data_IF_221273834980
#
_entry.id   IF_221273834980
#
_cell.length_a   1.000
_cell.length_b   1.000
_cell.length_c   1.000
_cell.angle_alpha   90.00
_cell.angle_beta   90.00
_cell.angle_gamma   90.00
#
_symmetry.space_group_name_H-M   'P 1'
#
loop_
_entity.id
_entity.type
_entity.pdbx_description
1 polymer ?
#
# COMPACT_ATOMS: atom_id res chain seq x y z
N UNK A 1 1.72 -16.01 -13.60
CA UNK A 1 2.81 -16.11 -12.23
C UNK A 1 4.08 -15.98 -13.34
N UNK A 2 4.24 -17.72 -13.97
CA UNK A 2 5.64 -17.86 -14.19
C UNK A 2 6.23 -17.07 -15.56
N UNK A 3 5.17 -16.71 -16.08
CA UNK A 3 5.73 -15.54 -17.40
C UNK A 3 6.09 -14.91 -16.88
N UNK A 4 5.58 -14.06 -16.06
CA UNK A 4 5.81 -12.57 -15.51
C UNK A 4 7.05 -12.63 -14.96
N UNK A 5 7.70 -13.33 -13.94
CA UNK A 5 8.48 -13.91 -13.61
C UNK A 5 9.62 -14.07 -14.39
N UNK A 6 9.42 -14.54 -15.13
CA UNK A 6 10.68 -14.88 -16.70
C UNK A 6 10.57 -13.29 -17.27
N UNK A 7 9.49 -12.85 -17.74
CA UNK A 7 10.07 -11.39 -18.27
C UNK A 7 10.78 -10.03 -17.43
N UNK A 8 10.63 -10.56 -16.02
CA UNK A 8 11.10 -9.13 -15.21
C UNK A 8 12.41 -10.01 -14.98
N UNK A 9 12.53 -10.90 -15.17
CA UNK A 9 14.26 -11.28 -14.64
C UNK A 9 15.00 -11.35 -16.18
N UNK A 10 14.36 -10.65 -17.03
CA UNK A 10 15.00 -10.58 -18.43
C UNK A 10 15.49 -9.09 -18.66
N UNK A 11 14.68 -8.59 -17.70
CA UNK A 11 14.36 -6.92 -18.41
C UNK A 11 15.70 -6.24 -17.47
N UNK A 12 16.29 -5.25 -18.16
CA UNK A 12 17.22 -4.45 -17.92
C UNK A 12 16.93 -3.38 -16.93
N UNK A 13 17.93 -3.24 -15.84
CA UNK A 13 17.67 -2.38 -14.80
C UNK A 13 17.30 -0.87 -15.02
N UNK A 14 17.65 -0.33 -16.14
CA UNK A 14 17.20 1.00 -16.32
C UNK A 14 15.60 0.99 -16.40
N UNK A 15 15.11 -0.57 -16.44
CA UNK A 15 13.48 0.18 -17.34
C UNK A 15 12.80 -0.54 -15.97
N UNK A 16 13.62 -0.80 -14.91
CA UNK A 16 12.84 -1.06 -13.63
C UNK A 16 12.09 0.31 -12.79
N UNK A 17 12.66 1.09 -12.52
CA UNK A 17 11.68 2.24 -11.99
C UNK A 17 10.80 2.84 -12.99
N UNK A 18 10.97 3.33 -14.45
CA UNK A 18 10.07 3.55 -15.38
C UNK A 18 8.92 2.43 -15.54
N UNK A 19 9.13 0.92 -15.19
CA UNK A 19 7.91 0.32 -15.10
C UNK A 19 7.59 -0.02 -13.43
N UNK A 20 7.90 0.71 -12.56
CA UNK A 20 7.41 0.79 -11.33
C UNK A 20 6.66 1.96 -11.03
N UNK A 21 6.56 2.91 -11.89
CA UNK A 21 5.61 4.26 -12.13
C UNK A 21 4.93 4.17 -13.15
N UNK A 22 4.90 3.41 -13.97
CA UNK A 22 3.08 2.62 -15.04
C UNK A 22 2.97 2.08 -14.18
N UNK A 23 3.01 0.76 -13.75
CA UNK A 23 2.77 0.13 -12.61
C UNK A 23 1.58 0.81 -11.43
N UNK A 24 2.07 1.66 -10.98
CA UNK A 24 1.57 2.06 -9.89
C UNK A 24 0.16 3.42 -10.53
N UNK A 25 0.79 3.88 -11.59
CA UNK A 25 0.04 5.03 -12.48
C UNK A 25 -1.40 3.80 -12.96
N UNK A 26 -1.36 2.78 -13.53
CA UNK A 26 -2.28 2.09 -13.60
C UNK A 26 -3.08 1.14 -12.70
N UNK A 27 -2.37 0.92 -11.30
CA UNK A 27 -2.76 0.33 -10.28
C UNK A 27 -4.15 1.42 -9.77
N UNK A 28 -3.79 2.65 -10.46
CA UNK A 28 -4.83 3.71 -9.59
C UNK A 28 -6.06 3.65 -10.78
N UNK A 29 -6.17 2.87 -12.04
CA UNK A 29 -7.02 2.88 -13.01
C UNK A 29 -7.88 1.82 -12.44
N UNK A 30 -8.71 0.92 -13.10
CA UNK A 30 -9.72 0.15 -13.28
C UNK A 30 -9.75 -1.13 -12.43
N UNK A 31 -10.41 -1.57 -11.52
CA UNK A 31 -9.92 -2.71 -10.29
C UNK A 31 -9.38 -4.16 -11.18
N UNK A 32 -10.11 -4.21 -11.94
CA UNK A 32 -9.46 -5.77 -12.92
C UNK A 32 -7.85 -5.56 -13.45
N UNK A 33 -7.42 -4.27 -13.85
CA UNK A 33 -6.29 -4.13 -14.07
C UNK A 33 -5.66 -4.25 -12.73
N UNK A 34 -5.88 -3.43 -11.80
CA UNK A 34 -5.38 -3.39 -10.63
C UNK A 34 -4.69 -4.69 -9.56
N UNK A 35 -5.75 -5.93 -10.66
CA UNK A 35 -5.36 -7.53 -9.79
C UNK A 35 -4.23 -7.73 -10.80
N UNK A 36 -3.76 -7.67 -11.61
CA UNK A 36 -2.40 -7.91 -12.59
C UNK A 36 -1.19 -6.97 -12.23
N UNK A 37 -2.16 -5.38 -12.42
CA UNK A 37 -0.81 -5.05 -11.84
C UNK A 37 -0.03 -5.20 -10.43
N UNK A 38 -0.84 -5.43 -9.48
CA UNK A 38 -0.12 -6.01 -8.17
C UNK A 38 0.47 -7.28 -8.38
N UNK A 39 0.37 -8.33 -9.04
CA UNK A 39 0.97 -9.04 -9.28
C UNK A 39 2.48 -9.06 -10.44
N UNK A 40 2.51 -7.81 -11.14
CA UNK A 40 3.12 -7.55 -11.69
C UNK A 40 4.25 -6.79 -10.70
N UNK A 41 3.92 -5.94 -9.89
CA UNK A 41 4.80 -5.21 -8.73
C UNK A 41 5.31 -5.84 -8.20
N UNK A 42 4.61 -6.83 -7.32
CA UNK A 42 4.88 -7.82 -6.18
C UNK A 42 6.13 -8.98 -6.77
N UNK A 43 6.14 -8.80 -8.39
CA UNK A 43 7.43 -9.39 -9.11
C UNK A 43 8.47 -8.95 -9.14
N UNK A 44 8.21 -7.43 -9.42
CA UNK A 44 9.55 -6.21 -9.69
C UNK A 44 10.12 -5.80 -8.79
N UNK A 45 9.20 -5.50 -7.24
CA UNK A 45 10.04 -5.49 -6.36
C UNK A 45 10.95 -6.67 -5.75
N UNK A 46 10.44 -7.86 -5.95
CA UNK A 46 11.04 -9.52 -5.12
C UNK A 46 11.98 -9.53 -6.17
N UNK A 47 12.18 -9.30 -7.41
CA UNK A 47 13.30 -9.74 -8.54
C UNK A 47 14.39 -9.04 -8.04
N UNK A 48 13.86 -7.27 -8.63
CA UNK A 48 15.10 -6.47 -8.07
C UNK A 48 15.47 -5.76 -7.29
N UNK A 49 15.21 -6.30 -5.71
CA UNK A 49 14.66 -5.92 -4.54
C UNK A 49 16.62 -5.35 -4.13
N UNK A 50 17.35 -5.85 -4.64
CA UNK A 50 18.71 -5.81 -4.43
C UNK A 50 19.35 -4.47 -4.86
N UNK A 51 19.19 -4.32 -6.34
CA UNK A 51 18.99 -3.23 -7.22
C UNK A 51 18.58 -1.81 -6.40
N UNK A 52 17.26 -2.27 -6.67
CA UNK A 52 16.36 -1.60 -5.26
C UNK A 52 16.98 -1.25 -4.46
N UNK A 53 17.37 -1.55 -3.16
CA UNK A 53 18.22 -0.97 -1.99
C UNK A 53 19.35 -0.29 -2.04
N UNK A 54 19.92 -0.38 -3.62
CA UNK A 54 21.18 0.76 -3.86
C UNK A 54 20.75 1.88 -3.96
N UNK A 55 19.65 2.12 -4.38
CA UNK A 55 18.96 3.73 -4.87
C UNK A 55 19.04 4.41 -4.08
N UNK A 56 19.27 5.53 -3.49
CA UNK A 56 19.22 6.70 -2.72
C UNK A 56 17.88 7.39 -2.65
N UNK A 57 17.68 7.67 -3.85
CA UNK A 57 16.09 8.44 -3.82
C UNK A 57 14.95 7.65 -3.91
N UNK A 58 14.98 6.24 -4.01
CA UNK A 58 13.57 5.37 -3.76
C UNK A 58 12.76 5.78 -3.37
N UNK A 59 12.90 5.83 -1.64
CA UNK A 59 11.41 6.45 -1.11
C UNK A 59 10.50 7.27 -1.35
N UNK A 60 11.05 8.76 -1.95
CA UNK A 60 10.41 9.18 -2.66
C UNK A 60 9.95 8.95 -3.97
N UNK A 61 10.52 8.13 -4.61
CA UNK A 61 10.09 7.66 -5.95
C UNK A 61 8.75 6.87 -5.82
N UNK A 62 8.62 6.11 -4.63
CA UNK A 62 7.55 5.00 -4.30
C UNK A 62 6.18 5.60 -3.26
N UNK A 63 6.59 6.69 -3.10
CA UNK A 63 5.81 7.79 -2.10
C UNK A 63 4.04 7.44 -2.27
N UNK A 64 3.76 7.80 -3.90
CA UNK A 64 2.84 7.39 -4.30
C UNK A 64 2.39 6.13 -4.00
N UNK A 65 3.18 5.39 -4.22
CA UNK A 65 2.63 3.85 -4.00
C UNK A 65 2.13 3.29 -2.86
N UNK A 66 3.05 3.55 -2.18
CA UNK A 66 2.98 3.42 -0.69
C UNK A 66 1.80 4.42 0.04
N UNK A 67 1.47 5.52 0.06
CA UNK A 67 -0.01 5.90 -0.09
C UNK A 67 -0.83 5.60 -0.37
N UNK A 68 -1.37 5.15 -2.09
CA UNK A 68 -2.10 3.75 -2.32
C UNK A 68 -2.56 3.55 -2.00
N UNK A 69 -0.99 1.63 -1.41
CA UNK A 69 -1.38 0.92 -0.64
C UNK A 69 -2.10 1.18 0.81
N UNK A 70 -1.75 2.39 1.54
CA UNK A 70 -1.96 2.69 2.66
C UNK A 70 -3.51 2.81 2.74
N UNK A 71 -3.63 3.89 1.33
CA UNK A 71 -5.26 3.81 1.84
C UNK A 71 -5.89 2.46 1.73
N UNK A 72 -5.90 1.82 0.29
CA UNK A 72 -6.37 0.87 0.17
C UNK A 72 -6.35 -0.06 1.41
N UNK A 73 -5.71 -0.68 2.41
CA UNK A 73 -5.66 -1.64 3.73
C UNK A 73 -7.12 -0.75 4.74
N UNK A 74 -6.78 0.59 4.91
CA UNK A 74 -7.60 1.31 5.18
C UNK A 74 -9.02 1.33 4.91
N UNK A 75 -9.08 1.31 3.72
CA UNK A 75 -10.85 1.38 3.16
C UNK A 75 -11.52 -0.74 3.19
N UNK A 76 -9.84 -1.45 2.67
CA UNK A 76 -10.39 -2.45 3.03
C UNK A 76 -11.02 -3.37 4.18
N UNK A 77 -10.74 -2.64 5.16
CA UNK A 77 -11.48 -3.15 6.51
C UNK A 77 -12.78 -2.76 6.92
N UNK A 78 -13.03 -1.67 6.46
CA UNK A 78 -14.75 -1.05 6.04
C UNK A 78 -15.67 -2.04 5.39
N UNK A 79 -14.57 -2.14 4.19
CA UNK A 79 -15.19 -2.84 3.25
C UNK A 79 -15.61 -4.30 4.05
N UNK A 80 -14.77 -4.92 4.53
CA UNK A 80 -14.90 -6.44 4.89
C UNK A 80 -16.21 -6.61 5.58
N UNK A 81 -16.04 -5.68 6.61
CA UNK A 81 -17.25 -5.76 8.32
C UNK A 81 -18.40 -5.28 7.12
N UNK A 82 -18.60 -4.44 6.36
CA UNK A 82 -19.67 -4.23 5.03
C UNK A 82 -20.39 -5.48 4.58
N UNK A 83 -19.36 -6.51 4.00
CA UNK A 83 -19.59 -7.43 3.37
C UNK A 83 -20.38 -8.45 4.07
N UNK A 84 -19.23 -8.59 5.33
CA UNK A 84 -19.62 -9.68 6.46
C UNK A 84 -21.43 -9.43 6.72
N UNK A 85 -22.00 -8.24 7.00
CA UNK A 85 -23.20 -7.73 7.40
C UNK A 85 -24.11 -8.09 6.00
N UNK A 86 -23.52 -7.59 5.10
CA UNK A 86 -24.24 -8.49 3.68
C UNK A 86 -23.93 -9.71 3.60
N UNK A 87 -23.57 -10.67 3.90
CA UNK A 87 -23.38 -11.95 3.96
C UNK A 87 -25.04 -12.47 4.75
N UNK A 88 -24.61 -12.34 6.18
CA UNK A 88 -25.82 -12.34 7.19
C UNK A 88 -27.36 -11.42 6.86
N UNK A 89 -27.50 -10.73 5.61
CA UNK A 89 -28.26 -10.55 5.56
C UNK A 89 -28.98 -11.33 4.66
N UNK A 90 -28.18 -11.71 3.35
CA UNK A 90 -28.56 -12.77 2.41
C UNK A 90 -28.94 -13.98 3.13
N UNK A 91 -28.05 -14.45 3.97
CA UNK A 91 -28.45 -15.23 4.59
C UNK A 91 -29.68 -15.99 5.37
N UNK A 92 -30.35 -14.49 6.03
CA UNK A 92 -31.49 -14.41 6.72
C UNK A 92 -32.73 -14.28 5.55
N UNK A 93 -32.56 -13.20 4.29
CA UNK A 93 -33.43 -13.78 3.65
C UNK A 93 -33.60 -14.88 2.85
N UNK A 94 -32.53 -15.48 2.56
CA UNK A 94 -32.45 -17.04 1.86
C UNK A 94 -33.20 -18.36 2.83
N UNK A 95 -32.86 -18.28 4.33
CA UNK A 95 -33.78 -18.82 5.00
C UNK A 95 -34.85 -18.71 5.15
N UNK A 96 -35.58 -17.20 5.07
CA UNK A 96 -36.91 -17.25 5.25
C UNK A 96 -38.01 -17.43 3.64
N UNK A 97 -37.49 -17.35 2.72
CA UNK A 97 -37.66 -18.34 1.72
C UNK A 97 -37.89 -19.43 1.91
N UNK A 98 -36.92 -19.78 2.14
CA UNK A 98 -36.99 -21.53 2.51
C UNK A 98 -38.28 -21.96 3.15
N UNK A 99 -38.54 -21.43 4.58
CA UNK A 99 -39.49 -21.16 5.45
C UNK A 99 -40.93 -21.37 5.07
N UNK A 100 -40.75 -20.15 4.10
CA UNK A 100 -42.42 -19.53 3.25
C UNK A 100 -42.60 -21.03 2.50
N UNK A 101 -41.81 -21.53 1.91
CA UNK A 101 -42.06 -22.34 0.84
C UNK A 101 -42.41 -23.54 1.62
N UNK A 102 -42.10 -23.74 2.97
CA UNK A 102 -42.67 -25.00 3.53
C UNK A 102 -44.29 -24.86 4.39
N UNK A 103 -45.04 -23.80 3.83
CA UNK A 103 -46.22 -23.27 5.27
C UNK A 103 -47.12 -24.39 4.30
N UNK A 104 -47.32 -25.85 5.27
CA UNK A 104 -48.76 -26.31 5.61
C UNK A 104 -47.95 -27.99 5.85
N UNK A 105 -49.14 -28.24 7.28
CA UNK A 105 -49.85 -28.10 7.94
C UNK A 105 -49.65 -27.88 9.59
N UNK A 106 -50.03 -26.83 10.46
CA UNK A 106 -49.78 -26.98 11.65
C UNK A 106 -49.54 -28.35 12.37
N UNK A 107 -48.11 -27.89 12.37
CA UNK A 107 -47.21 -28.36 13.55
C UNK A 107 -47.30 -27.88 14.80
N UNK A 108 -48.71 -28.32 15.22
CA UNK A 108 -48.54 -28.39 17.08
C UNK A 108 -47.70 -28.70 17.65
N UNK A 109 -46.66 -27.80 18.19
CA UNK A 109 -46.01 -28.09 19.26
C UNK A 109 -46.09 -29.02 19.98
N UNK A 110 -45.21 -30.32 20.00
CA UNK A 110 -45.34 -31.49 20.71
C UNK A 110 -45.41 -31.19 22.49
N UNK A 111 -44.03 -30.36 22.65
CA UNK A 111 -44.31 -30.02 24.77
C UNK A 111 -44.50 -28.30 24.28
N UNK A 112 -44.91 -27.69 24.56
CA UNK A 112 -44.99 -26.35 25.26
C UNK A 112 -44.40 -26.32 26.31
N UNK A 113 -43.46 -25.61 26.88
CA UNK A 113 -43.04 -25.16 28.01
C UNK A 113 -43.91 -24.28 28.89
N UNK A 114 -44.89 -24.40 29.60
CA UNK A 114 -45.21 -23.69 30.66
C UNK A 114 -44.55 -23.34 31.76
N UNK A 115 -43.74 -22.00 31.39
CA UNK A 115 -43.41 -21.81 32.61
C UNK A 115 -44.51 -21.32 33.64
N UNK A 116 -44.35 -22.17 34.51
CA UNK A 116 -44.96 -22.61 36.19
C UNK A 116 -45.25 -21.28 36.15
N UNK A 117 -45.86 -20.07 36.45
CA UNK A 117 -45.86 -18.77 36.92
C UNK A 117 -46.80 -19.24 38.27
N UNK A 118 -45.12 -19.25 38.89
CA UNK A 118 -45.43 -19.01 40.74
C UNK A 118 -45.70 -17.67 40.99
N UNK A 119 -46.80 -17.60 41.12
CA UNK A 119 -47.38 -15.98 41.89
C UNK A 119 -47.07 -16.07 43.50
N UNK A 120 -45.81 -15.88 43.89
CA UNK A 120 -45.32 -15.14 44.87
C UNK A 120 -44.82 -13.76 44.67
N UNK A 121 -46.03 -12.74 45.65
CA UNK A 121 -46.26 -11.54 45.41
C UNK A 121 -44.84 -10.90 45.95
N UNK A 122 -43.72 -10.28 44.97
CA UNK A 122 -42.53 -9.54 46.17
C UNK A 122 -42.67 -8.74 45.40
N UNK A 123 -43.27 -7.84 45.36
CA UNK A 123 -42.76 -5.79 45.70
C UNK A 123 -41.76 -5.79 45.52
N UNK A 124 -41.05 -5.39 44.65
CA UNK A 124 -39.72 -4.56 45.39
C UNK A 124 -39.53 -3.36 43.44
N UNK A 125 -39.50 -1.64 43.87
CA UNK A 125 -39.28 -1.57 42.39
C UNK A 125 -37.73 -1.16 42.17
N UNK A 126 -37.24 -0.61 40.99
CA UNK A 126 -35.90 0.03 40.26
C UNK A 126 -35.27 -1.31 39.88
N UNK A 127 -35.23 -1.10 38.62
CA UNK A 127 -34.33 -0.33 38.03
C UNK A 127 -34.75 -0.45 36.28
N UNK A 128 -34.37 0.84 35.74
CA UNK A 128 -34.14 0.82 34.72
C UNK A 128 -33.24 0.40 34.36
N UNK A 129 -32.74 -0.65 33.59
CA UNK A 129 -31.82 -1.67 32.76
C UNK A 129 -31.49 -0.95 31.29
N UNK A 130 -31.40 0.48 30.85
CA UNK A 130 -30.40 0.92 30.23
C UNK A 130 -29.27 -0.19 29.90
N UNK A 131 -29.34 -0.53 27.94
CA UNK A 131 -28.60 -1.39 27.38
C UNK A 131 -27.58 -0.20 27.11
N UNK A 132 -26.56 -0.16 27.95
CA UNK A 132 -25.22 0.73 28.22
C UNK A 132 -24.38 0.05 26.68
N UNK A 133 -24.47 0.67 26.04
CA UNK A 133 -23.42 0.18 24.40
C UNK A 133 -22.82 0.99 24.36
N UNK A 134 -22.26 0.84 25.26
CA UNK A 134 -20.52 1.53 25.61
C UNK A 134 -19.71 0.70 25.61
N UNK A 135 -18.85 0.11 24.24
CA UNK A 135 -17.80 -0.43 23.93
C UNK A 135 -16.93 0.51 23.88
N UNK A 136 -15.81 0.69 24.81
CA UNK A 136 -14.48 1.40 24.65
C UNK A 136 -14.60 2.67 23.64
N UNK A 137 -14.05 3.94 24.61
CA UNK A 137 -12.95 4.05 25.49
C UNK A 137 -11.60 4.35 24.49
N UNK A 138 -11.41 5.30 23.97
CA UNK A 138 -10.01 5.77 23.16
C UNK A 138 -9.98 7.32 23.93
N UNK A 139 -9.61 7.10 25.47
CA UNK A 139 -9.05 8.07 26.03
C UNK A 139 -8.22 8.80 26.39
N UNK A 140 -7.65 9.87 25.53
CA UNK A 140 -6.39 11.09 25.45
C UNK A 140 -6.74 12.27 25.74
N UNK A 141 -7.17 12.60 27.38
CA UNK A 141 -6.97 14.10 27.42
C UNK A 141 -6.88 14.19 28.49
N UNK A 142 -5.50 15.18 28.77
CA UNK A 142 -4.31 16.06 29.65
C UNK A 142 -3.35 16.77 28.97
N UNK A 143 -2.98 17.35 29.60
CA UNK A 143 -3.80 18.94 30.04
C UNK A 143 -2.25 19.69 30.46
N UNK A 144 -2.55 20.58 30.46
CA UNK A 144 -1.86 22.28 31.15
C UNK A 144 -0.66 22.87 29.94
N UNK A 145 -0.46 23.94 29.74
CA UNK A 145 -0.71 25.14 30.29
C UNK A 145 0.57 25.99 31.06
N UNK A 146 0.53 27.11 30.18
CA UNK A 146 1.47 28.00 31.06
C UNK A 146 2.89 28.28 30.60
N UNK A 147 3.65 29.15 30.55
CA UNK A 147 3.08 30.52 30.60
C UNK A 147 4.56 31.61 30.29
N UNK A 148 4.45 32.53 30.27
CA UNK A 148 5.02 34.22 30.05
C UNK A 148 6.02 34.33 28.71
N UNK A 149 6.44 35.60 28.76
CA UNK A 149 6.98 36.17 28.16
C UNK A 149 8.77 36.08 27.70
N UNK A 150 9.63 36.64 26.57
CA UNK A 150 10.49 37.77 26.86
C UNK A 150 10.60 37.94 25.25
N UNK A 151 10.73 39.25 25.13
CA UNK A 151 10.70 40.22 24.13
C UNK A 151 12.83 40.54 24.47
N UNK A 152 13.58 40.64 23.22
CA UNK A 152 14.49 40.97 23.00
C UNK A 152 15.02 41.34 21.68
N UNK A 153 15.80 42.54 21.42
CA UNK A 153 16.71 42.76 19.47
C UNK A 153 17.71 41.74 19.54
N UNK A 154 17.78 41.52 18.39
CA UNK A 154 19.17 42.04 17.50
C UNK A 154 18.94 41.92 16.20
N UNK A 155 20.08 42.66 15.98
CA UNK A 155 20.43 43.22 14.56
C UNK A 155 21.14 42.91 13.62
N UNK A 156 21.20 42.64 12.31
CA UNK A 156 21.92 42.98 11.01
C UNK A 156 22.56 41.95 11.11
N UNK A 157 23.38 41.59 9.66
CA UNK A 157 23.29 41.91 8.78
C UNK A 157 23.83 40.89 7.06
N UNK A 158 24.28 41.12 5.86
CA UNK A 158 24.67 40.75 5.32
C UNK A 158 24.51 40.66 3.54
N UNK A 159 24.96 42.01 3.37
CA UNK A 159 25.39 41.96 2.09
C UNK A 159 24.93 41.74 0.41
N UNK A 160 23.97 42.63 -0.03
CA UNK A 160 24.06 42.12 -2.04
C UNK A 160 25.16 43.36 -2.47
N UNK A 161 25.62 42.88 -3.32
CA UNK A 161 25.73 43.96 -4.68
C UNK A 161 26.70 43.26 -5.00
N UNK A 162 26.86 43.53 -6.62
CA UNK A 162 27.99 43.32 -7.80
C UNK A 162 28.46 44.07 -7.84
N UNK A 163 30.15 43.62 -8.02
CA UNK A 163 30.95 44.62 -9.52
C UNK A 163 31.89 43.16 -10.54
N UNK A 164 32.13 43.50 -11.82
CA UNK A 164 32.85 43.16 -13.05
C UNK A 164 34.48 43.46 -12.58
N UNK A 165 34.84 42.86 -13.35
CA UNK A 165 36.45 43.28 -14.64
C UNK A 165 36.86 42.39 -14.69
N UNK A 166 37.15 41.51 -15.70
CA UNK A 166 37.70 41.56 -17.11
C UNK A 166 39.75 42.05 -17.26
N UNK A 167 39.91 41.08 -18.42
CA UNK A 167 41.14 40.76 -19.29
C UNK A 167 42.21 39.73 -18.68
N UNK A 168 42.43 39.31 -19.68
CA UNK A 168 44.19 39.36 -20.37
C UNK A 168 44.83 38.18 -19.89
N UNK A 169 45.69 37.16 -21.25
CA UNK A 169 46.93 36.19 -20.29
C UNK A 169 46.29 34.85 -21.80
N UNK A 170 47.76 35.56 -22.45
CA UNK A 170 47.50 33.98 -23.75
C UNK A 170 48.81 33.32 -22.76
N UNK A 171 48.48 31.95 -23.02
CA UNK A 171 49.87 30.46 -24.02
C UNK A 171 49.19 29.51 -24.19
N UNK A 172 49.51 28.68 -25.27
CA UNK A 172 50.47 27.93 -25.69
C UNK A 172 51.32 26.92 -25.10
N UNK A 173 51.68 26.17 -25.59
CA UNK A 173 51.47 25.21 -26.71
C UNK A 173 52.16 23.75 -26.58
N UNK A 174 51.78 22.67 -27.65
CA UNK A 174 51.98 21.15 -28.09
C UNK A 174 52.58 20.69 -26.86
N UNK A 175 52.10 19.47 -27.31
CA UNK A 175 53.06 18.20 -27.56
C UNK A 175 51.71 16.78 -27.29
N UNK A 176 51.50 15.94 -29.02
CA UNK A 176 52.22 14.76 -29.47
C UNK A 176 52.88 13.75 -28.27
N UNK A 177 53.13 12.66 -28.06
CA UNK A 177 52.11 11.89 -29.33
C UNK A 177 51.53 10.48 -28.38
N UNK A 178 51.39 9.22 -28.53
CA UNK A 178 51.31 8.48 -30.06
C UNK A 178 50.38 7.23 -29.90
N UNK A 179 50.36 6.68 -31.51
CA UNK A 179 49.77 5.46 -32.11
C UNK A 179 49.72 4.31 -31.03
N UNK A 180 49.05 3.10 -31.23
CA UNK A 180 49.36 1.98 -32.26
C UNK A 180 48.26 0.63 -32.37
N UNK A 181 48.24 0.59 -33.30
CA UNK A 181 47.22 -0.82 -33.80
C UNK A 181 47.41 -2.21 -32.94
N UNK A 182 46.11 -2.94 -33.22
CA UNK A 182 46.34 -4.69 -32.84
C UNK A 182 44.98 -4.86 -32.71
N UNK A 183 44.02 -5.21 -33.87
CA UNK A 183 44.85 -6.32 -34.80
C UNK A 183 45.01 -7.51 -34.55
N UNK A 184 44.16 -8.70 -34.48
CA UNK A 184 44.84 -10.12 -34.97
C UNK A 184 43.19 -10.63 -35.39
N UNK A 185 42.90 -10.77 -36.51
CA UNK A 185 42.53 -11.70 -37.21
C UNK A 185 42.94 -12.66 -36.56
N UNK A 186 42.09 -13.98 -37.69
CA UNK A 186 42.96 -15.24 -37.53
C UNK A 186 42.71 -16.45 -36.28
N UNK A 187 41.82 -17.66 -36.57
CA UNK A 187 41.78 -18.70 -37.62
C UNK A 187 40.35 -19.56 -37.46
N UNK A 188 39.52 -19.76 -38.22
CA UNK A 188 38.76 -20.93 -37.64
C UNK A 188 39.18 -22.75 -38.21
N UNK A 189 38.48 -23.53 -38.23
CA UNK A 189 38.85 -24.67 -38.23
C UNK A 189 39.30 -25.63 -37.13
N UNK A 190 38.35 -26.77 -36.56
CA UNK A 190 38.36 -28.36 -37.43
C UNK A 190 37.74 -28.93 -37.01
N UNK A 191 37.58 -30.22 -37.86
CA UNK A 191 36.51 -31.30 -37.56
C UNK A 191 36.47 -32.24 -37.21
N UNK A 192 34.98 -33.03 -36.66
CA UNK A 192 35.07 -34.41 -36.34
C UNK A 192 33.73 -34.25 -35.82
N UNK A 193 32.69 -35.31 -35.86
CA UNK A 193 31.88 -36.55 -36.86
C UNK A 193 33.18 -37.50 -35.82
N UNK A 194 32.16 -38.26 -35.17
CA UNK A 194 32.10 -39.78 -34.87
C UNK A 194 30.87 -40.11 -34.58
N UNK A 195 30.31 -40.92 -34.88
CA UNK A 195 28.81 -41.78 -34.60
C UNK A 195 28.57 -42.09 -32.97
#
# INVERSE_FOLDING_TARGET
LNLIKRTVLRMPLHAVIPLLQELTKRLQGHPNSAILMVQWLKCVLTVHASYLSTLPDLVPQLGTLYQLMESRVKTFQKLSHLHGKLILLITQVTASEKTKETTCPAQKAKLVYEEESSEEESDDEIADKDSDDNWDEDEDEKASEKDEDVDEENEEEEGDDEDKDEENGEDRDVASEKELNGDSDLDPENESEEE
#
